data_IF_045019906506
#
_entry.id   IF_045019906506
#
_cell.length_a   1.000
_cell.length_b   1.000
_cell.length_c   1.000
_cell.angle_alpha   90.00
_cell.angle_beta   90.00
_cell.angle_gamma   90.00
#
_symmetry.space_group_name_H-M   'P 1'
#
loop_
_entity.id
_entity.type
_entity.pdbx_description
1 polymer ?
#
# COMPACT_ATOMS: atom_id res chain seq x y z
N UNK A 1 2.13 2.39 20.22
CA UNK A 1 3.04 2.50 18.96
C UNK A 1 2.77 1.59 18.29
N UNK A 2 2.11 1.56 17.31
CA UNK A 2 1.98 0.20 16.59
C UNK A 2 3.25 0.71 14.86
N UNK A 3 3.95 -0.09 14.60
CA UNK A 3 5.61 0.03 13.83
C UNK A 3 4.72 -0.19 12.47
N UNK A 4 4.86 1.12 11.47
CA UNK A 4 4.34 0.66 10.12
C UNK A 4 4.60 -0.28 9.64
N UNK A 5 5.51 -0.95 9.60
CA UNK A 5 6.31 -2.52 9.60
C UNK A 5 5.22 -3.29 9.60
N UNK A 6 4.28 -3.45 10.92
CA UNK A 6 3.74 -4.20 11.65
C UNK A 6 2.16 -4.86 10.67
N UNK A 7 1.76 -3.05 10.32
CA UNK A 7 0.50 -2.75 9.20
C UNK A 7 0.27 -3.67 7.70
N UNK A 8 1.83 -3.44 7.29
CA UNK A 8 2.57 -3.90 6.33
C UNK A 8 2.51 -5.18 5.77
N UNK A 9 2.94 -5.69 7.30
CA UNK A 9 2.60 -7.47 7.45
C UNK A 9 1.02 -7.93 7.62
N UNK A 10 0.84 -7.07 8.18
CA UNK A 10 -0.58 -7.77 8.23
C UNK A 10 -1.73 -7.79 7.12
N UNK A 11 -1.28 -6.17 6.33
CA UNK A 11 -1.89 -6.26 4.87
C UNK A 11 -1.38 -7.47 4.08
N UNK A 12 -0.28 -7.82 4.24
CA UNK A 12 -0.19 -9.19 3.36
C UNK A 12 -0.56 -10.05 3.53
N UNK A 13 -0.69 -10.45 4.75
CA UNK A 13 -1.87 -11.55 5.45
C UNK A 13 -3.51 -12.16 5.08
N UNK A 14 -3.61 -10.34 5.49
CA UNK A 14 -5.24 -10.00 4.72
C UNK A 14 -5.19 -10.89 3.33
N UNK A 15 -4.41 -9.94 2.35
CA UNK A 15 -4.20 -10.18 0.78
C UNK A 15 -4.20 -11.61 0.48
N UNK A 16 -3.19 -12.89 1.65
CA UNK A 16 -3.11 -14.25 1.35
C UNK A 16 -4.39 -15.24 1.75
N UNK A 17 -5.17 -14.13 2.68
CA UNK A 17 -6.45 -15.12 3.31
C UNK A 17 -7.46 -14.26 2.31
N UNK A 18 -7.24 -13.63 1.00
CA UNK A 18 -8.19 -12.99 0.23
C UNK A 18 -9.35 -12.32 0.99
N UNK A 19 -8.73 -11.30 1.85
CA UNK A 19 -9.71 -10.69 2.82
C UNK A 19 -9.18 -9.28 2.14
N UNK A 20 -9.15 -8.73 0.65
CA UNK A 20 -8.33 -7.49 0.65
C UNK A 20 -9.28 -6.23 1.16
N UNK A 21 -10.42 -6.56 1.75
CA UNK A 21 -11.03 -5.11 2.38
C UNK A 21 -9.80 -4.80 3.51
N UNK A 22 -9.98 -5.75 4.50
CA UNK A 22 -8.94 -5.69 5.40
C UNK A 22 -7.72 -5.25 5.65
N UNK A 23 -6.84 -5.66 4.47
CA UNK A 23 -5.47 -5.74 3.56
C UNK A 23 -5.58 -4.14 3.34
N UNK A 24 -6.29 -3.36 2.49
CA UNK A 24 -6.67 -1.89 2.54
C UNK A 24 -6.62 -1.09 3.28
N UNK A 25 -7.44 -1.51 4.29
CA UNK A 25 -7.29 -0.60 6.15
C UNK A 25 -5.93 -0.60 6.40
N UNK A 26 -5.17 -1.74 6.68
CA UNK A 26 -4.23 -1.84 7.16
C UNK A 26 -3.16 -1.18 6.19
N UNK A 27 -3.10 -1.24 5.08
CA UNK A 27 -2.38 -0.24 3.74
C UNK A 27 -2.43 1.00 4.35
N UNK A 28 -3.43 1.49 4.16
CA UNK A 28 -4.01 3.12 4.54
C UNK A 28 -3.54 3.58 5.63
N UNK A 29 -3.28 2.35 6.83
CA UNK A 29 -2.97 2.79 8.64
C UNK A 29 -1.67 2.94 8.52
N UNK A 30 -0.90 1.80 7.30
CA UNK A 30 0.82 1.97 7.39
C UNK A 30 0.92 3.50 6.40
N UNK A 31 0.10 3.79 5.90
CA UNK A 31 0.51 5.09 4.51
C UNK A 31 0.33 6.28 5.84
N UNK A 32 -0.42 6.26 6.31
CA UNK A 32 -0.51 7.32 7.16
C UNK A 32 0.43 7.18 8.61
N UNK A 33 1.25 6.74 8.53
CA UNK A 33 2.13 6.17 10.05
C UNK A 33 3.62 6.66 9.10
N UNK A 34 3.35 6.44 7.96
CA UNK A 34 4.98 6.98 6.99
C UNK A 34 4.42 6.96 5.44
N UNK A 35 4.09 8.56 5.10
CA UNK A 35 3.48 8.75 3.85
C UNK A 35 4.49 9.07 2.86
N UNK A 36 6.20 8.66 3.37
CA UNK A 36 6.88 8.61 2.18
C UNK A 36 7.45 7.04 1.79
N UNK A 37 6.47 5.81 2.53
CA UNK A 37 6.39 4.47 2.05
C UNK A 37 5.49 4.11 0.58
N UNK A 38 6.90 3.74 -0.24
CA UNK A 38 5.99 3.29 -1.68
C UNK A 38 5.53 2.40 -1.85
N UNK A 39 5.93 1.44 -0.71
CA UNK A 39 5.63 0.19 -0.54
C UNK A 39 4.69 -0.57 0.33
N UNK A 40 3.43 1.01 0.85
CA UNK A 40 2.68 1.27 1.47
C UNK A 40 1.05 1.46 0.27
N UNK A 41 1.73 2.09 -0.76
CA UNK A 41 0.99 2.10 -2.03
C UNK A 41 1.02 0.92 -3.21
N UNK A 42 2.37 0.27 -3.01
CA UNK A 42 1.96 -1.07 -3.83
C UNK A 42 0.64 -2.07 -2.87
N UNK A 43 0.71 -2.11 -1.54
CA UNK A 43 -0.35 -3.14 -1.29
C UNK A 43 -1.50 -2.50 -1.63
N UNK A 44 -1.16 -1.12 -1.47
CA UNK A 44 -3.40 -0.56 -1.74
C UNK A 44 -3.08 -1.10 -2.98
N UNK A 45 -2.95 -0.81 -3.80
CA UNK A 45 -3.21 -1.68 -5.47
C UNK A 45 -3.19 -2.66 -5.41
N UNK A 46 -2.48 -3.52 -4.96
CA UNK A 46 -2.58 -5.08 -5.27
C UNK A 46 -4.10 -5.40 -4.48
N UNK A 47 -4.40 -4.77 -3.24
CA UNK A 47 -5.77 -4.53 -2.87
C UNK A 47 -7.00 -4.35 -3.48
N UNK A 48 -6.89 -3.12 -3.86
CA UNK A 48 -7.55 -2.54 -4.77
C UNK A 48 -8.15 -3.09 -5.92
N UNK A 49 -6.96 -3.66 -6.81
CA UNK A 49 -7.10 -4.76 -7.83
C UNK A 49 -8.11 -5.78 -7.44
N UNK A 50 -7.40 -6.57 -6.54
CA UNK A 50 -8.45 -7.75 -6.13
C UNK A 50 -9.70 -7.09 -5.62
N UNK A 51 -10.12 -5.75 -5.08
CA UNK A 51 -11.63 -5.44 -5.03
C UNK A 51 -12.16 -5.06 -6.47
N UNK A 52 -11.77 -5.35 -7.56
CA UNK A 52 -12.03 -5.19 -8.74
C UNK A 52 -12.15 -3.72 -8.91
N UNK A 53 -11.48 -2.79 -7.96
CA UNK A 53 -11.41 -1.65 -8.27
C UNK A 53 -10.11 -1.37 -9.16
N UNK A 54 -10.17 -1.59 -10.61
CA UNK A 54 -9.04 -1.35 -11.03
C UNK A 54 -7.92 -0.22 -11.44
N UNK A 55 -9.13 1.35 -11.59
CA UNK A 55 -8.60 2.60 -11.90
C UNK A 55 -8.39 3.06 -10.16
N UNK A 56 -8.27 3.16 -9.36
CA UNK A 56 -7.91 3.17 -8.07
C UNK A 56 -6.55 2.26 -7.84
N UNK A 57 -6.65 1.32 -7.96
CA UNK A 57 -5.21 0.52 -8.25
C UNK A 57 -4.52 1.22 -9.16
N UNK A 58 -4.54 1.64 -10.33
CA UNK A 58 -3.23 1.96 -11.69
C UNK A 58 -3.07 3.84 -10.85
N UNK A 59 -3.69 4.41 -10.00
CA UNK A 59 -3.78 5.44 -9.56
C UNK A 59 -2.74 5.53 -8.39
N UNK A 60 -2.99 4.76 -7.44
CA UNK A 60 -2.10 3.84 -6.53
C UNK A 60 -0.45 3.60 -6.84
N UNK A 61 -0.43 2.76 -8.13
CA UNK A 61 0.53 2.24 -8.64
C UNK A 61 1.36 3.56 -8.96
N UNK A 62 0.47 4.58 -9.95
CA UNK A 62 1.10 5.49 -10.52
C UNK A 62 1.97 6.47 -9.10
N UNK A 63 1.25 7.01 -7.74
CA UNK A 63 1.61 7.42 -6.82
C UNK A 63 2.80 6.68 -6.27
N UNK A 64 2.73 4.98 -6.24
CA UNK A 64 4.20 4.71 -5.40
C UNK A 64 5.09 4.93 -6.30
N UNK A 65 5.37 4.74 -7.91
CA UNK A 65 6.22 5.36 -8.87
C UNK A 65 6.81 6.44 -8.78
N UNK A 66 5.79 7.96 -8.55
CA UNK A 66 6.48 9.10 -8.56
C UNK A 66 7.28 9.23 -6.88
N UNK A 67 6.90 8.45 -5.96
CA UNK A 67 7.64 8.32 -4.21
C UNK A 67 8.84 7.60 -4.80
N UNK A 68 8.75 6.42 -5.54
CA UNK A 68 10.21 5.66 -5.72
C UNK A 68 10.89 6.90 -6.61
N UNK A 69 10.32 7.59 -7.94
CA UNK A 69 11.45 8.44 -8.72
C UNK A 69 11.86 9.62 -8.27
N UNK A 70 10.97 9.81 -7.15
CA UNK A 70 11.61 11.33 -5.67
C UNK A 70 12.47 11.02 -4.77
N UNK A 71 12.60 9.54 -4.36
CA UNK A 71 13.49 8.70 -3.49
C UNK A 71 14.63 8.66 -4.02
N UNK A 72 14.65 7.88 -6.08
CA UNK A 72 15.64 8.27 -6.17
C UNK A 72 16.37 9.16 -6.29
N UNK A 73 15.69 10.24 -7.01
CA UNK A 73 16.51 11.34 -7.47
C UNK A 73 17.36 12.28 -6.55
N UNK A 74 16.76 11.68 -4.97
CA UNK A 74 17.43 12.30 -3.53
C UNK A 74 18.60 11.30 -3.49
N UNK A 75 19.22 10.56 -4.23
CA UNK A 75 20.34 10.11 -3.66
C UNK A 75 21.64 10.39 -4.63
#
# INVERSE_FOLDING_TARGET
MVSPTVHARRSLCYLLCDQPDAALQDAMQAQCVYPEWSTAFYMQSVALAKLEMHKDAADMLSEATGLEEKRQRGR
#
